data_IF_488256189807
#
_entry.id   IF_488256189807
#
_cell.length_a   1.000
_cell.length_b   1.000
_cell.length_c   1.000
_cell.angle_alpha   90.00
_cell.angle_beta   90.00
_cell.angle_gamma   90.00
#
_symmetry.space_group_name_H-M   'P 1'
#
loop_
_entity.id
_entity.type
_entity.pdbx_description
1 polymer ?
#
# COMPACT_ATOMS: atom_id res chain seq x y z
N UNK A 1 34.33 -30.85 -45.47
CA UNK A 1 32.94 -30.08 -44.83
C UNK A 1 33.68 -29.20 -44.06
N UNK A 2 32.89 -27.64 -44.62
CA UNK A 2 33.16 -26.50 -44.18
C UNK A 2 34.26 -25.92 -43.54
N UNK A 3 34.58 -25.13 -44.19
CA UNK A 3 34.89 -23.94 -44.44
C UNK A 3 34.54 -22.87 -43.88
N UNK A 4 35.75 -21.70 -43.67
CA UNK A 4 35.91 -20.15 -43.40
C UNK A 4 35.84 -19.76 -41.82
N UNK A 5 36.88 -19.10 -41.20
CA UNK A 5 37.38 -17.89 -40.64
C UNK A 5 36.57 -16.73 -41.42
N UNK A 6 37.03 -15.54 -40.63
CA UNK A 6 36.98 -14.57 -39.15
C UNK A 6 36.13 -13.43 -39.54
N UNK A 7 36.39 -12.36 -38.33
CA UNK A 7 36.25 -11.61 -37.69
C UNK A 7 35.14 -10.88 -37.18
N UNK A 8 35.65 -10.69 -35.47
CA UNK A 8 34.81 -8.78 -35.10
C UNK A 8 33.73 -8.65 -35.06
N UNK A 9 32.86 -8.09 -34.00
CA UNK A 9 32.03 -7.54 -33.47
C UNK A 9 31.31 -7.43 -32.50
N UNK A 10 32.15 -7.06 -30.85
CA UNK A 10 31.45 -6.68 -29.78
C UNK A 10 29.98 -6.63 -29.23
N UNK A 11 29.31 -7.10 -28.15
CA UNK A 11 28.94 -6.34 -27.23
C UNK A 11 29.18 -6.72 -25.99
N UNK A 12 30.17 -5.84 -25.10
CA UNK A 12 29.98 -6.27 -23.97
C UNK A 12 29.35 -6.21 -22.65
N UNK A 13 28.58 -6.61 -22.12
CA UNK A 13 28.91 -6.27 -20.49
C UNK A 13 28.28 -7.22 -19.62
N UNK A 14 29.17 -8.04 -18.97
CA UNK A 14 28.90 -8.57 -17.71
C UNK A 14 30.78 -9.20 -17.17
N UNK A 15 30.99 -8.09 -16.70
CA UNK A 15 32.71 -8.44 -15.79
C UNK A 15 32.64 -8.58 -14.69
N UNK A 16 33.36 -9.81 -13.64
CA UNK A 16 33.49 -10.45 -12.76
C UNK A 16 33.11 -9.51 -11.77
N UNK A 17 33.11 -8.06 -11.19
CA UNK A 17 33.93 -7.87 -9.82
C UNK A 17 33.55 -6.70 -8.74
N UNK A 18 31.92 -7.01 -8.75
CA UNK A 18 31.28 -6.27 -7.38
C UNK A 18 30.48 -7.15 -6.58
N UNK A 19 30.47 -6.87 -4.68
CA UNK A 19 29.58 -7.41 -3.80
C UNK A 19 28.08 -7.24 -4.32
N UNK A 20 27.41 -8.03 -4.12
CA UNK A 20 25.71 -8.16 -3.62
C UNK A 20 24.67 -8.32 -4.70
N UNK A 21 23.86 -9.62 -4.73
CA UNK A 21 23.41 -10.20 -6.02
C UNK A 21 22.05 -9.58 -6.56
N UNK A 22 22.01 -9.50 -7.98
CA UNK A 22 21.15 -9.34 -8.69
C UNK A 22 20.60 -10.53 -9.07
N UNK A 23 19.28 -10.65 -9.26
CA UNK A 23 17.94 -11.71 -9.90
C UNK A 23 17.37 -12.34 -9.19
N UNK A 24 15.97 -12.04 -8.70
CA UNK A 24 14.88 -12.57 -8.04
C UNK A 24 14.83 -14.14 -9.16
N UNK A 25 14.52 -15.05 -8.48
CA UNK A 25 14.55 -15.84 -10.14
C UNK A 25 12.73 -16.20 -10.64
N UNK A 26 12.75 -16.64 -11.97
CA UNK A 26 11.81 -16.65 -11.95
C UNK A 26 11.09 -17.84 -11.67
N UNK A 27 9.81 -17.65 -10.83
CA UNK A 27 8.82 -18.66 -10.43
C UNK A 27 8.10 -18.95 -11.71
N UNK A 28 8.15 -19.31 -12.79
CA UNK A 28 7.01 -19.69 -13.45
C UNK A 28 5.79 -20.50 -13.19
N UNK A 29 5.00 -20.24 -12.39
CA UNK A 29 3.55 -21.49 -12.16
C UNK A 29 3.30 -21.72 -13.19
N UNK A 30 3.84 -23.05 -13.62
CA UNK A 30 3.27 -23.35 -14.96
C UNK A 30 1.68 -24.08 -14.64
N UNK A 31 0.79 -23.27 -15.70
CA UNK A 31 -0.62 -23.20 -15.02
C UNK A 31 -1.34 -22.42 -16.26
N UNK A 32 -2.36 -22.54 -16.79
CA UNK A 32 -3.30 -21.31 -17.68
C UNK A 32 -3.73 -20.49 -16.68
N UNK A 33 -4.14 -19.65 -17.94
CA UNK A 33 -4.58 -18.59 -16.95
C UNK A 33 -5.99 -18.51 -15.84
N UNK A 34 -6.12 -17.97 -15.13
CA UNK A 34 -7.66 -17.86 -14.17
C UNK A 34 -7.40 -16.40 -13.89
N UNK A 35 -8.52 -15.70 -14.10
CA UNK A 35 -9.30 -14.07 -13.85
C UNK A 35 -9.14 -14.22 -12.04
N UNK A 36 -9.48 -15.31 -11.55
CA UNK A 36 -9.10 -14.96 -9.55
C UNK A 36 -7.76 -14.84 -9.76
N UNK A 37 -6.84 -13.99 -10.57
CA UNK A 37 -5.43 -14.08 -10.51
C UNK A 37 -5.14 -12.59 -9.79
N UNK A 38 -6.15 -11.62 -10.03
CA UNK A 38 -5.68 -10.25 -10.16
C UNK A 38 -6.29 -9.97 -8.33
N UNK A 39 -4.95 -9.32 -7.89
CA UNK A 39 -5.41 -8.69 -6.29
C UNK A 39 -6.85 -7.41 -6.33
N UNK A 40 -7.67 -8.26 -5.82
CA UNK A 40 -8.68 -6.90 -5.22
C UNK A 40 -8.30 -5.84 -4.43
N UNK A 41 -8.83 -4.67 -4.66
CA UNK A 41 -8.48 -3.11 -4.37
C UNK A 41 -9.49 -3.80 -2.50
N UNK A 42 -8.41 -2.68 -2.16
CA UNK A 42 -8.58 -3.00 0.13
C UNK A 42 -7.72 -3.13 0.42
N UNK A 43 -7.55 -3.28 1.89
CA UNK A 43 -6.55 -4.03 2.59
C UNK A 43 -6.28 -5.28 2.70
N UNK A 44 -4.64 -5.37 2.74
CA UNK A 44 -4.26 -6.94 2.96
C UNK A 44 -3.33 -6.59 3.70
N UNK A 45 -3.13 -7.97 4.48
CA UNK A 45 -2.25 -8.04 5.35
C UNK A 45 -1.67 -9.80 6.18
N UNK A 46 -1.00 -9.51 6.90
CA UNK A 46 -0.12 -11.15 7.05
C UNK A 46 -0.87 -11.49 7.89
N UNK A 47 -1.91 -13.18 7.56
CA UNK A 47 -2.47 -13.53 8.79
C UNK A 47 -1.68 -14.02 10.07
N UNK A 48 -0.35 -14.60 9.49
CA UNK A 48 0.06 -14.96 10.56
C UNK A 48 0.85 -13.99 11.42
N UNK A 49 1.46 -12.45 10.94
CA UNK A 49 1.67 -11.55 11.83
C UNK A 49 1.13 -10.49 11.72
N UNK A 50 0.69 -10.11 12.93
CA UNK A 50 0.22 -8.51 12.94
C UNK A 50 1.44 -7.68 12.96
N UNK A 51 0.93 -6.56 12.30
CA UNK A 51 2.31 -5.18 12.64
C UNK A 51 2.99 -5.08 11.01
N UNK A 52 1.83 -5.17 9.68
CA UNK A 52 2.09 -5.07 8.49
C UNK A 52 0.83 -4.96 8.11
N UNK A 53 0.53 -3.92 7.06
CA UNK A 53 -0.18 -3.90 5.53
C UNK A 53 -0.23 -3.22 4.60
N UNK A 54 -1.00 -3.33 3.71
CA UNK A 54 -0.88 -2.54 2.69
C UNK A 54 -2.52 -2.31 2.19
N UNK A 55 -2.80 -1.18 1.91
CA UNK A 55 -3.71 -0.62 0.79
C UNK A 55 -3.22 -0.31 -0.07
N UNK A 56 -4.09 -1.23 -1.05
CA UNK A 56 -4.08 -1.38 -2.53
C UNK A 56 -4.80 -1.37 -3.18
N UNK A 57 -4.50 -0.15 -4.23
CA UNK A 57 -6.06 -0.29 -5.23
C UNK A 57 -5.01 -0.13 -6.85
N UNK A 58 -6.12 -0.26 -7.22
CA UNK A 58 -5.68 -0.44 -9.08
C UNK A 58 -6.85 -0.20 -9.38
N UNK A 59 -6.99 0.57 -11.08
CA UNK A 59 -7.80 0.70 -11.83
C UNK A 59 -7.30 1.09 -13.43
N UNK A 60 -7.48 0.46 -13.95
CA UNK A 60 -7.09 0.98 -15.68
C UNK A 60 -5.40 0.43 -15.70
N UNK A 61 -4.94 -0.99 -15.05
CA UNK A 61 -3.76 -1.18 -15.11
C UNK A 61 -3.02 0.27 -14.49
N UNK A 62 -3.30 0.83 -13.77
CA UNK A 62 -2.82 2.30 -12.51
C UNK A 62 -2.89 1.87 -11.08
N UNK A 63 -1.85 2.08 -11.01
CA UNK A 63 -2.23 0.96 -9.11
C UNK A 63 -1.62 2.85 -8.00
N UNK A 64 -1.67 2.38 -7.02
CA UNK A 64 -1.19 3.29 -5.72
C UNK A 64 -1.71 2.04 -4.71
N UNK A 65 -0.42 2.54 -3.93
CA UNK A 65 -0.43 1.42 -2.57
C UNK A 65 0.19 2.51 -1.40
N UNK A 66 0.15 2.03 -0.35
CA UNK A 66 0.97 2.76 0.61
C UNK A 66 1.01 1.25 1.60
N UNK A 67 2.15 0.49 2.12
CA UNK A 67 2.32 -0.29 3.28
C UNK A 67 2.73 0.59 4.59
N UNK A 68 2.03 0.11 5.53
CA UNK A 68 1.96 0.83 6.84
C UNK A 68 3.18 -0.48 7.48
N UNK A 69 4.06 -0.07 8.08
CA UNK A 69 4.99 -0.87 8.61
C UNK A 69 5.75 0.05 10.25
N UNK A 70 6.82 -0.54 10.67
CA UNK A 70 7.39 0.05 11.44
C UNK A 70 9.15 -0.15 10.89
N UNK A 71 9.98 1.25 11.67
CA UNK A 71 11.69 0.80 11.76
C UNK A 71 12.07 -0.26 12.97
N UNK A 72 13.31 -0.25 12.87
CA UNK A 72 14.01 -1.37 13.45
C UNK A 72 14.44 -0.97 14.97
N UNK A 73 13.36 0.27 15.63
CA UNK A 73 12.93 0.64 16.36
C UNK A 73 11.54 0.45 16.97
N UNK A 74 11.02 -0.35 15.83
CA UNK A 74 9.28 -0.38 16.15
C UNK A 74 8.93 1.27 16.04
N UNK A 75 8.83 1.95 15.58
CA UNK A 75 8.42 2.81 15.52
C UNK A 75 7.85 2.77 14.18
N UNK A 76 6.50 3.90 13.84
CA UNK A 76 5.58 3.90 12.80
C UNK A 76 6.28 3.79 11.91
N UNK A 77 6.23 3.85 10.25
CA UNK A 77 7.16 4.19 8.73
C UNK A 77 6.26 3.72 8.04
N UNK A 78 5.97 4.49 6.69
CA UNK A 78 4.96 4.02 5.97
C UNK A 78 5.41 4.38 5.02
N UNK A 79 5.58 3.95 3.56
CA UNK A 79 6.22 3.92 1.92
C UNK A 79 4.83 3.77 1.15
N UNK A 80 5.11 4.84 0.38
CA UNK A 80 3.97 4.24 -0.98
C UNK A 80 4.67 4.38 -2.24
N UNK A 81 3.99 3.64 -3.20
CA UNK A 81 4.56 3.43 -4.38
C UNK A 81 3.34 3.79 -5.54
N UNK A 82 3.49 4.18 -6.29
CA UNK A 82 2.12 3.78 -7.84
C UNK A 82 2.84 3.84 -9.12
N UNK A 83 1.76 3.95 -10.22
CA UNK A 83 2.58 3.82 -11.29
C UNK A 83 1.99 2.49 -11.90
N UNK A 84 2.18 2.41 -13.27
CA UNK A 84 1.67 1.50 -14.64
C UNK A 84 2.00 -0.21 -13.97
N UNK A 85 0.93 -0.97 -14.04
CA UNK A 85 1.41 -2.17 -14.06
C UNK A 85 1.63 -2.88 -14.89
N UNK A 86 3.04 -3.53 -15.24
CA UNK A 86 3.15 -3.94 -16.56
C UNK A 86 3.82 -5.57 -16.26
N UNK A 87 3.08 -6.20 -17.37
CA UNK A 87 3.42 -7.58 -17.17
C UNK A 87 4.60 -7.80 -18.55
N UNK A 88 5.45 -8.64 -18.14
CA UNK A 88 6.71 -9.09 -19.08
C UNK A 88 6.28 -10.28 -19.56
N UNK A 89 5.99 -10.57 -20.95
CA UNK A 89 6.02 -11.88 -21.93
C UNK A 89 7.12 -11.22 -23.10
N UNK A 90 7.85 -12.19 -23.67
CA UNK A 90 8.63 -12.14 -24.95
C UNK A 90 8.43 -11.88 -26.35
N UNK A 91 6.61 -12.25 -26.60
CA UNK A 91 6.16 -12.81 -27.71
C UNK A 91 5.20 -12.26 -28.27
N UNK A 92 4.78 -10.90 -27.91
CA UNK A 92 3.93 -9.78 -28.26
C UNK A 92 2.29 -10.01 -28.14
N UNK A 93 1.69 -11.03 -27.66
CA UNK A 93 0.41 -10.98 -27.59
C UNK A 93 -0.41 -10.66 -26.32
N UNK A 94 -1.10 -9.64 -26.04
CA UNK A 94 -1.71 -9.19 -25.37
C UNK A 94 -2.58 -10.05 -24.65
N UNK A 95 -2.72 -10.13 -23.40
CA UNK A 95 -4.12 -10.49 -22.29
C UNK A 95 -3.72 -10.24 -20.85
N UNK A 96 -3.88 -9.07 -20.16
CA UNK A 96 -4.31 -8.48 -18.94
C UNK A 96 -4.35 -9.90 -17.41
N UNK A 97 -2.95 -9.86 -17.05
CA UNK A 97 -2.90 -10.17 -16.06
C UNK A 97 -1.59 -9.27 -15.05
N UNK A 98 -1.88 -9.52 -13.55
CA UNK A 98 -1.61 -8.88 -12.30
C UNK A 98 -0.46 -10.09 -11.61
N UNK A 99 0.36 -10.34 -12.79
CA UNK A 99 1.66 -11.49 -12.21
C UNK A 99 2.85 -10.60 -11.41
N UNK A 100 2.55 -9.32 -11.68
CA UNK A 100 4.02 -8.59 -11.51
C UNK A 100 3.67 -6.91 -11.21
N UNK A 101 2.89 -6.35 -10.51
CA UNK A 101 3.15 -5.10 -10.04
C UNK A 101 4.53 -4.87 -9.12
N UNK A 102 5.37 -5.18 -10.15
CA UNK A 102 6.67 -4.64 -9.94
C UNK A 102 6.86 -3.00 -9.30
N UNK A 103 6.17 -2.90 -8.36
CA UNK A 103 6.29 -1.57 -7.31
C UNK A 103 7.52 -0.85 -7.98
N UNK A 104 7.06 0.49 -8.74
CA UNK A 104 8.76 1.35 -9.25
C UNK A 104 8.82 2.01 -8.10
N UNK A 105 9.57 1.66 -7.29
CA UNK A 105 10.31 2.01 -5.83
C UNK A 105 9.24 2.57 -5.20
N UNK A 106 9.17 1.70 -3.85
CA UNK A 106 8.94 2.16 -2.36
C UNK A 106 9.71 3.37 -2.16
N UNK A 107 9.04 4.94 -2.18
CA UNK A 107 9.58 5.97 -1.55
C UNK A 107 9.40 6.41 -0.18
N UNK A 108 10.17 6.80 0.43
CA UNK A 108 10.05 7.12 2.49
C UNK A 108 9.93 8.96 1.96
N UNK A 109 8.98 9.19 2.74
CA UNK A 109 8.53 10.64 2.26
C UNK A 109 9.01 11.22 3.88
N UNK A 110 9.77 12.44 4.19
CA UNK A 110 9.64 13.15 5.39
C UNK A 110 8.85 14.45 5.14
N UNK A 111 8.32 14.95 5.90
CA UNK A 111 7.62 16.39 6.20
C UNK A 111 5.98 15.70 5.56
N UNK A 112 5.28 16.97 5.80
CA UNK A 112 3.86 17.35 5.63
C UNK A 112 2.89 17.83 6.74
N UNK A 113 1.49 17.42 6.62
CA UNK A 113 1.13 17.99 7.40
C UNK A 113 1.03 16.76 8.76
N UNK A 114 1.99 17.61 10.31
CA UNK A 114 1.93 16.80 10.58
C UNK A 114 -0.10 16.67 12.01
N UNK A 115 -0.49 15.69 12.27
CA UNK A 115 -1.71 15.57 12.88
C UNK A 115 -1.96 16.90 13.94
N UNK A 116 -1.13 17.24 13.83
CA UNK A 116 -1.52 18.62 15.59
C UNK A 116 -0.37 20.03 15.09
N UNK A 117 0.10 19.57 13.86
CA UNK A 117 1.39 21.10 13.59
C UNK A 117 1.01 21.69 12.11
N UNK A 118 1.77 22.63 12.44
CA UNK A 118 1.86 23.05 11.02
C UNK A 118 2.04 22.30 9.48
N UNK A 119 1.77 22.40 8.60
CA UNK A 119 2.58 21.67 7.49
C UNK A 119 3.96 22.12 7.14
N UNK A 120 4.59 21.39 6.73
CA UNK A 120 6.34 21.13 6.50
C UNK A 120 5.84 20.64 4.76
N UNK A 121 6.91 21.31 3.91
CA UNK A 121 7.04 20.90 2.76
C UNK A 121 7.42 19.33 2.60
N UNK A 122 6.71 18.68 2.15
CA UNK A 122 7.51 17.08 1.25
C UNK A 122 8.54 16.63 0.94
N UNK A 123 9.45 16.60 1.99
CA UNK A 123 10.91 16.21 1.10
C UNK A 123 10.87 14.52 0.74
N UNK A 124 11.25 13.71 -0.58
CA UNK A 124 10.98 12.45 -0.65
C UNK A 124 12.86 12.24 0.01
N UNK A 125 12.83 11.01 0.75
CA UNK A 125 14.35 10.88 1.32
C UNK A 125 15.12 9.95 0.52
N UNK A 126 14.53 9.05 -0.13
CA UNK A 126 14.75 8.18 -0.57
C UNK A 126 14.00 7.45 -1.88
N UNK A 127 14.22 7.87 -2.90
CA UNK A 127 13.45 7.01 -4.22
C UNK A 127 13.62 5.54 -4.82
N UNK A 128 14.16 4.97 -4.20
CA UNK A 128 14.39 3.68 -4.28
C UNK A 128 15.01 2.81 -2.46
N UNK A 129 13.57 2.39 -1.58
CA UNK A 129 14.16 1.79 -0.72
C UNK A 129 13.83 0.90 -0.65
N UNK A 130 13.21 0.31 -2.22
CA UNK A 130 13.51 -1.40 -2.90
C UNK A 130 12.10 -1.42 -3.41
N UNK A 131 12.44 -2.72 -4.21
CA UNK A 131 11.24 -3.51 -5.20
C UNK A 131 10.27 -3.96 -4.78
N UNK A 132 8.75 -4.12 -4.87
CA UNK A 132 8.00 -4.79 -4.26
C UNK A 132 6.98 -5.77 -5.20
N UNK A 133 7.00 -6.60 -5.16
CA UNK A 133 5.71 -7.50 -5.91
C UNK A 133 4.37 -8.19 -4.79
N UNK A 134 3.25 -7.77 -5.60
CA UNK A 134 2.12 -8.36 -4.85
C UNK A 134 1.37 -9.24 -5.66
N UNK A 135 2.19 -10.60 -5.42
CA UNK A 135 1.50 -11.84 -6.31
C UNK A 135 0.39 -12.30 -5.67
N UNK A 136 -0.81 -12.04 -6.95
CA UNK A 136 -2.23 -12.76 -5.84
C UNK A 136 -2.14 -14.36 -6.65
N UNK A 137 -2.58 -15.23 -5.73
CA UNK A 137 -3.08 -16.21 -6.21
C UNK A 137 -4.35 -16.26 -6.41
N UNK A 138 -4.92 -15.43 -5.57
CA UNK A 138 -6.51 -15.48 -6.22
C UNK A 138 -6.91 -14.15 -5.72
N UNK A 139 -7.89 -14.06 -6.08
CA UNK A 139 -8.72 -12.51 -5.40
C UNK A 139 -8.28 -11.86 -3.71
N UNK A 140 -8.12 -12.74 -2.81
CA UNK A 140 -8.82 -12.81 -1.87
C UNK A 140 -6.92 -13.16 -1.22
N UNK A 141 -6.02 -14.09 -1.73
CA UNK A 141 -4.92 -14.90 -1.09
C UNK A 141 -3.55 -14.27 -2.37
N UNK A 142 -2.90 -14.02 -1.61
CA UNK A 142 -1.32 -13.92 -2.72
C UNK A 142 -0.21 -14.02 -1.69
N UNK A 143 0.82 -13.88 -2.04
CA UNK A 143 1.93 -13.40 -1.44
C UNK A 143 2.60 -11.78 -1.77
N UNK A 144 3.70 -11.36 -0.64
CA UNK A 144 4.33 -10.43 -0.90
C UNK A 144 5.97 -10.59 -0.90
N UNK A 145 6.74 -9.87 -1.94
CA UNK A 145 8.17 -10.08 -1.87
C UNK A 145 8.75 -8.44 -1.79
N UNK A 146 8.69 -8.23 -1.07
CA UNK A 146 9.52 -6.61 -0.90
C UNK A 146 11.17 -6.84 -0.40
N UNK A 147 11.87 -7.56 0.11
CA UNK A 147 12.68 -8.03 -0.15
C UNK A 147 12.34 -9.34 0.77
N UNK A 148 14.13 -10.95 0.88
CA UNK A 148 13.35 -11.95 1.59
C UNK A 148 13.10 -11.36 3.34
N UNK A 149 12.52 -12.56 3.47
CA UNK A 149 11.50 -13.28 3.45
C UNK A 149 10.48 -12.76 2.90
N UNK A 150 9.73 -13.68 1.44
CA UNK A 150 8.30 -13.81 1.50
C UNK A 150 6.83 -13.89 2.34
N UNK A 151 6.73 -12.83 2.41
CA UNK A 151 5.15 -12.83 3.44
C UNK A 151 3.79 -12.85 2.99
N UNK A 152 3.06 -14.05 3.11
CA UNK A 152 1.70 -14.81 3.10
C UNK A 152 1.03 -13.20 3.23
N UNK A 153 -0.05 -13.04 2.30
CA UNK A 153 -1.18 -12.18 2.44
C UNK A 153 -2.57 -12.49 2.01
N UNK A 154 -3.55 -11.60 2.35
CA UNK A 154 -4.90 -12.16 2.77
C UNK A 154 -5.76 -10.75 3.00
N UNK A 155 -6.59 -10.82 2.21
CA UNK A 155 -7.63 -9.26 2.22
C UNK A 155 -7.81 -9.51 3.87
N UNK A 156 -8.31 -8.23 4.02
CA UNK A 156 -8.48 -8.02 5.49
C UNK A 156 -9.50 -8.08 5.90
N UNK A 157 -10.38 -9.34 6.25
CA UNK A 157 -11.57 -9.10 6.86
C UNK A 157 -12.03 -8.44 7.91
N UNK A 158 -12.17 -7.27 8.44
CA UNK A 158 -12.42 -6.01 9.87
C UNK A 158 -13.72 -5.97 10.13
N UNK A 159 -14.72 -6.87 9.65
CA UNK A 159 -15.76 -6.97 9.88
C UNK A 159 -16.41 -8.49 10.17
N UNK A 160 -15.26 -9.40 10.24
CA UNK A 160 -15.73 -10.91 10.32
C UNK A 160 -15.43 -11.74 9.48
N UNK A 161 -15.29 -12.79 9.70
CA UNK A 161 -15.52 -13.76 8.07
C UNK A 161 -15.94 -13.64 7.10
N UNK A 162 -15.74 -13.81 5.81
CA UNK A 162 -16.64 -13.89 4.54
C UNK A 162 -17.04 -12.25 4.53
N UNK A 163 -16.86 -10.94 4.96
CA UNK A 163 -17.29 -9.84 4.89
C UNK A 163 -17.00 -9.24 3.67
N UNK A 164 -15.71 -9.73 3.09
CA UNK A 164 -15.32 -8.82 2.19
C UNK A 164 -16.37 -9.08 0.70
N UNK A 165 -17.29 -9.95 0.52
CA UNK A 165 -18.53 -10.26 -0.21
C UNK A 165 -19.24 -9.21 0.15
N UNK A 166 -19.69 -9.15 1.23
CA UNK A 166 -20.90 -7.73 1.35
C UNK A 166 -20.73 -6.62 0.58
N UNK A 167 -19.49 -5.95 0.27
CA UNK A 167 -19.28 -5.17 -0.19
C UNK A 167 -20.12 -3.45 0.70
N UNK A 168 -19.36 -2.63 0.22
CA UNK A 168 -19.67 -1.11 0.89
C UNK A 168 -21.66 -1.26 1.33
N UNK A 169 -22.03 -0.73 2.55
CA UNK A 169 -23.38 0.18 2.24
C UNK A 169 -24.07 0.61 0.76
N UNK A 170 -25.00 0.87 0.51
CA UNK A 170 -25.35 1.16 -0.49
C UNK A 170 -25.24 2.77 -0.44
N UNK A 171 -25.42 3.43 0.54
CA UNK A 171 -25.03 5.17 0.81
C UNK A 171 -23.61 5.48 1.09
N UNK A 172 -22.64 4.40 1.16
CA UNK A 172 -21.15 4.27 1.82
C UNK A 172 -20.88 5.17 0.31
N UNK A 173 -20.05 6.23 1.08
CA UNK A 173 -18.93 6.52 0.13
C UNK A 173 -17.95 5.21 -0.47
N UNK A 174 -16.94 5.88 -1.70
CA UNK A 174 -16.27 5.03 -2.47
C UNK A 174 -15.25 4.67 -1.30
N UNK A 175 -14.60 3.39 -1.32
CA UNK A 175 -13.64 2.83 -0.54
C UNK A 175 -12.74 2.93 -1.34
N UNK A 176 -11.16 3.39 -0.83
CA UNK A 176 -10.36 4.12 -1.81
C UNK A 176 -9.24 4.98 -1.08
N UNK A 177 -8.44 5.32 -1.91
CA UNK A 177 -7.44 6.12 -1.25
C UNK A 177 -8.25 7.90 -1.18
N UNK A 178 -7.95 8.66 -0.14
CA UNK A 178 -9.00 9.81 -0.28
C UNK A 178 -7.27 11.17 0.46
N UNK A 179 -7.57 12.16 0.24
CA UNK A 179 -6.85 13.27 0.15
C UNK A 179 -7.12 14.48 0.39
N UNK A 180 -6.38 15.71 0.54
CA UNK A 180 -7.02 16.63 0.75
C UNK A 180 -5.83 17.97 -0.27
N UNK A 181 -6.47 18.15 -0.96
CA UNK A 181 -5.81 18.26 -2.57
C UNK A 181 -4.91 20.09 -1.92
N UNK A 182 -5.74 20.91 -0.78
CA UNK A 182 -4.83 22.12 -0.16
C UNK A 182 -4.18 21.65 0.87
N UNK A 183 -3.85 20.89 1.11
CA UNK A 183 -3.18 20.28 2.27
C UNK A 183 -2.36 18.56 1.75
N UNK A 184 -1.57 19.14 1.22
CA UNK A 184 -0.76 17.60 0.86
C UNK A 184 0.21 16.93 1.66
N UNK A 185 0.44 16.20 1.29
CA UNK A 185 1.88 15.19 2.59
C UNK A 185 0.94 14.52 3.63
N UNK A 186 -0.12 14.55 3.47
CA UNK A 186 -0.49 13.37 4.26
C UNK A 186 -2.29 12.71 3.29
N UNK A 187 -2.48 11.36 3.78
CA UNK A 187 -3.99 11.14 3.14
C UNK A 187 -4.56 9.29 3.66
N UNK A 188 -5.44 9.11 3.20
CA UNK A 188 -6.02 7.72 4.36
C UNK A 188 -6.26 7.03 3.14
N UNK A 189 -6.44 5.70 3.55
CA UNK A 189 -7.18 4.58 2.76
C UNK A 189 -8.43 4.64 3.27
N UNK A 190 -9.67 4.21 3.03
CA UNK A 190 -10.83 4.09 3.28
C UNK A 190 -11.30 2.80 3.18
N UNK A 191 -12.19 1.34 3.43
CA UNK A 191 -12.26 0.47 2.93
C UNK A 191 -13.65 0.09 3.85
N UNK A 192 -14.86 -0.10 3.24
CA UNK A 192 -15.95 -0.50 3.71
C UNK A 192 -16.22 -1.74 3.54
N UNK A 193 -16.48 -3.01 4.61
CA UNK A 193 -17.60 -3.77 4.61
C UNK A 193 -18.72 -3.87 5.36
N UNK A 194 -19.90 -3.77 4.34
CA UNK A 194 -21.00 -3.12 4.70
C UNK A 194 -20.91 -1.62 5.69
N UNK A 195 -21.57 -1.64 6.87
CA UNK A 195 -21.43 -0.20 7.50
C UNK A 195 -20.04 -0.18 7.74
N UNK A 196 -19.40 -1.29 8.17
CA UNK A 196 -18.17 -0.86 9.06
C UNK A 196 -16.98 -0.42 8.20
N UNK A 197 -16.45 0.71 9.01
CA UNK A 197 -15.22 1.10 7.88
C UNK A 197 -13.74 0.85 8.87
N UNK A 198 -12.91 0.69 7.81
CA UNK A 198 -11.49 0.72 8.67
C UNK A 198 -10.99 1.43 7.35
N UNK A 199 -9.81 2.38 8.50
CA UNK A 199 -8.70 3.44 7.88
C UNK A 199 -7.52 3.04 8.43
N UNK A 200 -6.71 3.79 7.64
CA UNK A 200 -5.03 4.03 8.39
C UNK A 200 -4.95 5.64 7.08
N UNK A 201 -4.73 6.50 7.75
CA UNK A 201 -3.96 8.05 7.81
C UNK A 201 -2.65 7.84 7.77
N UNK A 202 -2.17 8.08 6.87
CA UNK A 202 -0.57 8.13 6.95
C UNK A 202 0.04 9.51 6.54
N UNK A 203 0.60 10.18 7.96
CA UNK A 203 1.32 11.73 8.11
C UNK A 203 2.15 11.77 8.85
N UNK A 204 2.55 12.16 9.68
CA UNK A 204 3.93 12.72 9.79
C UNK A 204 3.81 13.37 11.87
N UNK A 205 5.06 12.92 12.49
CA UNK A 205 4.98 13.72 13.53
C UNK A 205 5.44 14.97 13.32
N UNK A 206 5.25 15.46 14.62
CA UNK A 206 5.67 17.54 14.55
C UNK A 206 7.24 17.51 14.04
N UNK A 207 7.89 16.24 14.14
CA UNK A 207 9.73 16.21 13.97
C UNK A 207 9.51 16.03 12.27
N UNK A 208 8.64 15.93 11.93
CA UNK A 208 8.77 15.56 10.23
C UNK A 208 8.99 13.93 10.10
N UNK A 209 9.04 13.25 11.39
CA UNK A 209 9.59 11.90 10.83
C UNK A 209 7.66 11.00 10.29
N UNK A 210 8.07 10.06 9.46
CA UNK A 210 6.28 9.58 9.04
C UNK A 210 6.00 8.66 10.20
N UNK A 211 4.43 8.54 9.99
CA UNK A 211 3.39 7.84 11.52
C UNK A 211 2.52 7.37 10.63
N UNK A 212 1.77 6.86 11.20
CA UNK A 212 0.57 6.19 10.54
C UNK A 212 -0.76 5.95 11.31
N UNK A 213 -1.69 6.05 11.18
CA UNK A 213 -2.87 5.30 12.46
C UNK A 213 -4.20 4.62 11.88
N UNK A 214 -4.62 3.87 12.56
CA UNK A 214 -5.69 3.47 12.31
C UNK A 214 -7.03 3.24 13.58
N UNK A 215 -7.93 2.69 12.53
CA UNK A 215 -9.14 2.57 13.75
C UNK A 215 -10.51 2.03 12.43
N UNK A 216 -11.36 1.23 13.51
CA UNK A 216 -12.52 1.31 12.94
C UNK A 216 -13.63 1.98 13.08
N UNK A 217 -14.73 2.22 12.24
CA UNK A 217 -15.92 3.00 12.80
C UNK A 217 -17.12 2.47 12.01
N UNK A 218 -18.06 3.67 11.94
CA UNK A 218 -19.60 2.86 11.44
C UNK A 218 -19.68 3.97 10.32
N UNK A 219 -20.06 3.85 9.29
CA UNK A 219 -20.97 4.95 8.33
C UNK A 219 -22.51 5.15 8.49
N UNK A 220 -22.91 6.46 9.19
CA UNK A 220 -23.79 6.10 9.08
C UNK A 220 -24.70 7.97 8.91
N UNK A 221 -25.90 7.76 7.79
CA UNK A 221 -26.44 8.84 7.13
C UNK A 221 -25.02 10.01 6.69
N UNK A 222 -23.87 9.75 5.77
CA UNK A 222 -23.26 9.94 5.21
C UNK A 222 -22.19 10.34 6.25
N UNK A 223 -22.47 10.41 7.80
CA UNK A 223 -21.04 10.69 8.93
C UNK A 223 -20.23 9.11 9.05
N UNK A 224 -19.00 9.14 8.99
CA UNK A 224 -18.13 8.64 9.36
C UNK A 224 -17.25 8.95 10.90
N UNK A 225 -17.48 8.02 11.54
CA UNK A 225 -16.53 8.38 13.17
C UNK A 225 -15.66 6.95 13.35
N UNK A 226 -13.99 7.60 13.44
CA UNK A 226 -13.42 6.59 13.33
C UNK A 226 -12.13 6.92 14.84
N UNK A 227 -12.34 6.17 15.75
CA UNK A 227 -11.14 6.54 17.08
C UNK A 227 -9.95 5.89 16.60
N UNK A 228 -9.01 7.33 16.13
CA UNK A 228 -7.66 6.54 15.74
C UNK A 228 -6.81 5.92 17.16
N UNK A 229 -5.77 4.62 16.51
CA UNK A 229 -5.07 4.71 17.51
C UNK A 229 -3.80 4.80 16.37
N UNK A 230 -2.58 5.40 17.68
CA UNK A 230 -0.93 4.61 17.12
C UNK A 230 -0.77 3.70 18.00
N UNK A 231 0.15 2.84 16.94
CA UNK A 231 0.60 1.77 17.32
C UNK A 231 2.15 1.54 17.36
N UNK A 232 3.18 0.61 17.64
CA UNK A 232 4.32 0.62 17.69
C UNK A 232 5.00 -0.77 17.83
N UNK A 233 5.49 -1.59 17.86
CA UNK A 233 6.54 -2.93 17.57
C UNK A 233 6.50 -2.80 16.30
N UNK A 234 5.85 -4.35 15.88
CA UNK A 234 5.54 -4.54 14.93
C UNK A 234 6.46 -4.88 13.62
N UNK A 235 6.46 -5.14 12.37
CA UNK A 235 7.38 -5.32 11.68
C UNK A 235 7.85 -4.43 11.34
N UNK A 236 9.28 -4.84 10.68
CA UNK A 236 10.23 -3.59 9.86
C UNK A 236 11.40 -3.94 8.46
N UNK A 237 11.07 -3.76 7.72
CA UNK A 237 11.46 -4.51 6.40
C UNK A 237 12.08 -5.03 6.06
N UNK A 238 13.11 -5.19 6.91
CA UNK A 238 14.28 -6.61 6.79
C UNK A 238 14.58 -7.42 8.25
N UNK A 239 13.75 -6.76 9.43
CA UNK A 239 14.15 -7.35 10.80
C UNK A 239 12.94 -8.06 11.15
N UNK A 240 13.16 -8.74 12.48
CA UNK A 240 11.93 -9.67 12.79
C UNK A 240 10.62 -8.52 12.83
N UNK A 241 9.83 -9.11 13.04
CA UNK A 241 8.49 -8.81 13.92
C UNK A 241 8.92 -8.49 15.42
N UNK A 242 7.93 -7.48 16.07
CA UNK A 242 8.23 -7.25 17.50
C UNK A 242 6.46 -7.58 17.61
N UNK A 243 5.73 -7.60 18.66
CA UNK A 243 4.45 -7.52 19.35
C UNK A 243 3.96 -6.07 19.45
N UNK A 244 3.19 -5.87 18.60
CA UNK A 244 2.00 -4.80 18.13
C UNK A 244 1.70 -3.79 19.35
N UNK A 245 1.67 -2.87 19.79
CA UNK A 245 0.96 -2.41 20.89
C UNK A 245 0.39 -1.11 20.70
N UNK A 246 -0.89 -0.77 21.44
CA UNK A 246 -1.27 0.34 21.58
C UNK A 246 -0.43 1.29 21.81
N UNK A 247 0.64 2.23 21.83
CA UNK A 247 0.77 3.20 22.07
C UNK A 247 0.09 4.43 22.80
N UNK A 248 -0.37 5.21 21.70
CA UNK A 248 -1.88 6.06 21.81
C UNK A 248 -2.69 6.32 20.95
N UNK A 249 -3.82 6.37 22.16
CA UNK A 249 -5.23 7.07 21.44
C UNK A 249 -5.29 8.19 20.79
N UNK A 250 -5.30 8.85 19.40
CA UNK A 250 -5.45 9.51 18.75
C UNK A 250 -6.46 10.50 18.86
N UNK A 251 -7.96 9.90 19.10
CA UNK A 251 -9.02 10.39 19.28
C UNK A 251 -9.81 10.36 17.97
N UNK A 252 -10.88 10.80 18.11
CA UNK A 252 -11.80 10.31 16.70
C UNK A 252 -11.37 11.32 15.21
N UNK A 253 -11.32 10.48 14.39
CA UNK A 253 -11.02 11.64 13.01
C UNK A 253 -12.84 11.42 12.78
N UNK A 254 -13.27 12.23 12.31
CA UNK A 254 -14.94 12.52 11.71
C UNK A 254 -14.59 13.24 9.93
N UNK A 255 -15.61 12.28 9.78
CA UNK A 255 -15.99 13.05 8.12
C UNK A 255 -17.56 12.71 7.53
N UNK A 256 -17.80 14.14 7.04
CA UNK A 256 -18.77 14.32 6.43
C UNK A 256 -18.91 14.27 5.08
N UNK A 257 -19.64 13.42 4.57
CA UNK A 257 -19.36 12.72 2.85
C UNK A 257 -20.85 13.37 2.23
N UNK A 258 -20.25 14.91 1.29
CA UNK A 258 -21.47 15.32 0.21
C UNK A 258 -21.89 14.53 -0.56
N UNK A 259 -21.15 13.95 -0.89
CA UNK A 259 -21.24 12.18 -2.42
C UNK A 259 -20.33 11.47 -2.14
N UNK A 260 -20.24 10.26 -2.82
CA UNK A 260 -19.50 8.97 -2.76
C UNK A 260 -18.12 9.40 -3.21
N UNK A 261 -17.46 10.79 -3.69
CA UNK A 261 -16.26 11.03 -4.08
C UNK A 261 -15.82 12.26 -3.18
N UNK A 262 -16.45 12.99 -2.09
CA UNK A 262 -16.07 14.14 -1.66
C UNK A 262 -16.94 14.42 -0.31
N UNK A 263 -16.05 14.68 0.47
CA UNK A 263 -16.19 15.03 2.10
C UNK A 263 -15.61 15.74 2.90
N UNK A 264 -16.08 16.49 4.01
CA UNK A 264 -15.25 17.54 4.74
C UNK A 264 -14.81 16.64 6.34
N UNK A 265 -13.73 17.22 6.26
CA UNK A 265 -13.26 15.73 7.79
C UNK A 265 -13.14 16.67 8.87
N UNK A 266 -12.71 16.32 9.93
CA UNK A 266 -12.19 17.18 11.48
C UNK A 266 -11.19 16.00 12.27
N UNK A 267 -10.31 16.60 12.35
CA UNK A 267 -8.86 15.68 13.03
C UNK A 267 -9.48 15.76 14.63
N UNK A 268 -8.95 15.07 15.44
CA UNK A 268 -9.18 15.07 17.06
C UNK A 268 -8.46 16.48 17.43
N UNK A 269 -7.64 17.01 17.35
CA UNK A 269 -6.68 18.10 17.13
C UNK A 269 -8.05 19.73 16.40
N UNK A 270 -8.58 19.34 15.77
CA UNK A 270 -10.12 20.18 15.59
C UNK A 270 -9.46 20.59 13.98
N UNK A 271 -8.41 20.47 13.40
CA UNK A 271 -8.24 21.09 12.15
C UNK A 271 -9.33 19.92 11.24
N UNK A 272 -9.94 21.11 10.19
CA UNK A 272 -10.81 20.72 9.09
C UNK A 272 -9.92 21.18 8.27
N UNK A 273 -10.63 20.14 6.48
CA UNK A 273 -10.82 19.91 5.47
C UNK A 273 -11.12 19.47 4.73
N UNK A 274 -11.08 19.40 3.78
CA UNK A 274 -12.26 18.82 2.35
C UNK A 274 -11.06 17.53 1.74
N UNK A 275 -11.50 16.21 2.05
CA UNK A 275 -11.29 14.86 1.43
C UNK A 275 -11.67 15.14 -0.07
N UNK A 276 -11.14 14.68 -0.84
CA UNK A 276 -11.89 14.31 -1.89
C UNK A 276 -11.07 12.68 -2.96
N UNK A 277 -11.57 11.80 -3.05
CA UNK A 277 -11.68 10.45 -3.89
C UNK A 277 -10.14 10.33 -4.54
N UNK A 278 -9.09 10.02 -4.63
CA UNK A 278 -8.00 9.48 -5.06
C UNK A 278 -8.58 9.06 -6.77
N UNK A 279 -8.10 9.81 -7.64
CA UNK A 279 -8.24 9.11 -9.04
C UNK A 279 -7.37 8.71 -9.75
N UNK A 280 -7.02 7.49 -10.55
CA UNK A 280 -6.34 6.90 -11.44
C UNK A 280 -5.93 7.17 -12.92
#
# INVERSE_FOLDING_TARGET
MGAREPLHESIDACAPDRPWPRQCPPTTKAGGWNPLASPQNGWWWNPNESGMGIGWEMHDMRFFCAVFMYDRSGQPIWYSSGGEASAWLPDGQRMDVLRTATASYLSESEGGTPFDGAFRPVARTNDQVSYFNLEADSGTQGSLRWIAPEQPLARFEFAGPGTIAQGPAADAPESGWWWDAQQPGWGCFIEFQGALAYMAIFTYAPNGRPEWYSGTGRIEAGRLAIPLGRYVGGRSLNGPGRAVTLDRAMGTFSMQFSNRREGTYRFPGGATGRLVRFAF
#
